data_IF_404163783434
#
_entry.id   IF_404163783434
#
_cell.length_a   1.000
_cell.length_b   1.000
_cell.length_c   1.000
_cell.angle_alpha   90.00
_cell.angle_beta   90.00
_cell.angle_gamma   90.00
#
_symmetry.space_group_name_H-M   'P 1'
#
loop_
_entity.id
_entity.type
_entity.pdbx_description
1 polymer ?
#
# COMPACT_ATOMS: atom_id res chain seq x y z
N UNK A 1 13.37 -22.16 -15.10
CA UNK A 1 13.86 -22.12 -13.10
C UNK A 1 12.38 -21.47 -12.30
N UNK A 2 11.21 -22.38 -12.44
CA UNK A 2 10.18 -21.78 -11.46
C UNK A 2 10.52 -21.18 -10.04
N UNK A 3 10.21 -20.04 -9.99
CA UNK A 3 9.93 -19.32 -8.34
C UNK A 3 9.60 -20.62 -7.58
N UNK A 4 10.33 -21.37 -6.42
CA UNK A 4 9.96 -21.42 -5.18
C UNK A 4 9.79 -21.04 -4.36
N UNK A 5 8.96 -21.45 -3.39
CA UNK A 5 8.77 -20.47 -2.50
C UNK A 5 10.24 -20.55 -1.30
N UNK A 6 10.61 -19.42 -1.51
CA UNK A 6 11.88 -18.93 -0.55
C UNK A 6 10.99 -18.20 0.82
N UNK A 7 11.61 -19.15 1.94
CA UNK A 7 11.31 -18.46 3.00
C UNK A 7 11.23 -19.55 3.57
N UNK A 8 11.97 -19.93 5.05
CA UNK A 8 11.66 -20.40 6.19
C UNK A 8 10.55 -19.12 6.74
N UNK A 9 9.59 -19.50 7.00
CA UNK A 9 8.13 -18.87 7.35
C UNK A 9 8.13 -20.22 8.32
N UNK A 10 8.21 -20.03 9.48
CA UNK A 10 7.93 -20.95 10.65
C UNK A 10 6.31 -20.90 10.53
N UNK A 11 5.74 -21.48 9.36
CA UNK A 11 4.09 -21.36 9.39
C UNK A 11 3.16 -21.98 10.40
N UNK A 12 4.13 -22.91 11.15
CA UNK A 12 3.68 -24.04 12.43
C UNK A 12 2.65 -23.71 13.31
N UNK A 13 3.42 -22.08 13.49
CA UNK A 13 2.86 -21.53 14.79
C UNK A 13 1.68 -20.73 14.68
N UNK A 14 1.40 -19.95 13.28
CA UNK A 14 0.17 -19.28 13.33
C UNK A 14 -0.77 -19.94 12.88
N UNK A 15 -0.50 -21.17 11.85
CA UNK A 15 -2.03 -21.79 11.48
C UNK A 15 -2.59 -22.50 12.52
N UNK A 16 -1.55 -22.52 13.41
CA UNK A 16 -2.51 -23.78 14.45
C UNK A 16 -3.47 -22.40 15.71
N UNK A 17 -3.69 -21.33 15.84
CA UNK A 17 -4.25 -20.09 16.54
C UNK A 17 -5.58 -19.80 15.97
N UNK A 18 -5.57 -20.35 14.32
CA UNK A 18 -6.58 -19.42 13.81
C UNK A 18 -6.60 -18.23 13.40
N UNK A 19 -6.60 -17.27 12.65
CA UNK A 19 -6.82 -16.02 12.40
C UNK A 19 -7.81 -15.75 13.17
N UNK A 20 -7.23 -14.65 14.20
CA UNK A 20 -8.83 -14.09 15.35
C UNK A 20 -10.08 -13.06 13.89
N UNK A 21 -11.12 -13.88 13.81
CA UNK A 21 -11.85 -13.59 13.05
C UNK A 21 -12.30 -12.09 13.18
N UNK A 22 -12.23 -11.24 12.40
CA UNK A 22 -12.87 -9.86 11.96
C UNK A 22 -14.31 -10.02 12.33
N UNK A 23 -14.81 -10.28 13.79
CA UNK A 23 -16.47 -10.30 14.14
C UNK A 23 -16.57 -8.56 14.42
N UNK A 24 -16.40 -7.63 13.91
CA UNK A 24 -17.04 -6.56 13.70
C UNK A 24 -17.05 -5.96 12.27
N UNK A 25 -17.17 -6.85 11.27
CA UNK A 25 -16.96 -6.60 9.96
C UNK A 25 -18.46 -6.05 9.81
N UNK A 26 -18.97 -4.94 8.97
CA UNK A 26 -19.67 -4.28 8.98
C UNK A 26 -21.50 -5.28 8.53
N UNK A 27 -21.06 -6.28 7.81
CA UNK A 27 -22.17 -7.41 6.69
C UNK A 27 -21.80 -8.39 7.44
N UNK A 28 -20.82 -8.55 8.71
CA UNK A 28 -20.61 -9.90 9.61
C UNK A 28 -19.78 -10.90 8.54
N UNK A 29 -19.70 -11.78 9.32
CA UNK A 29 -17.97 -12.96 8.84
C UNK A 29 -18.35 -13.38 7.95
N UNK A 30 -19.37 -13.97 7.16
CA UNK A 30 -19.35 -14.20 5.75
C UNK A 30 -19.30 -13.41 4.77
N UNK A 31 -19.58 -12.13 5.01
CA UNK A 31 -19.19 -11.63 3.66
C UNK A 31 -17.75 -11.12 3.90
N UNK A 32 -17.77 -10.90 5.00
CA UNK A 32 -15.89 -10.79 4.99
C UNK A 32 -15.49 -11.74 4.33
N UNK A 33 -15.49 -13.51 4.39
CA UNK A 33 -15.11 -14.57 3.63
C UNK A 33 -15.57 -13.86 2.07
N UNK A 34 -16.25 -14.17 1.82
CA UNK A 34 -16.96 -13.97 0.30
C UNK A 34 -16.39 -13.08 -0.29
N UNK A 35 -15.89 -11.81 -0.03
CA UNK A 35 -15.31 -10.77 -0.13
C UNK A 35 -13.92 -11.19 -0.05
N UNK A 36 -13.00 -11.32 1.17
CA UNK A 36 -11.53 -11.69 0.85
C UNK A 36 -11.40 -12.96 -0.33
N UNK A 37 -12.31 -14.41 -0.28
CA UNK A 37 -12.01 -14.83 -1.45
C UNK A 37 -12.20 -14.49 -3.11
N UNK A 38 -13.42 -13.89 -3.34
CA UNK A 38 -13.33 -13.11 -4.40
C UNK A 38 -12.22 -12.14 -4.51
N UNK A 39 -11.52 -11.32 -3.86
CA UNK A 39 -10.48 -10.96 -4.09
C UNK A 39 -8.97 -11.46 -4.42
N UNK A 40 -9.32 -12.55 -3.12
CA UNK A 40 -8.08 -13.71 -3.93
C UNK A 40 -8.43 -14.15 -5.24
N UNK A 41 -9.39 -14.59 -5.73
CA UNK A 41 -9.17 -15.50 -6.98
C UNK A 41 -9.01 -14.15 -8.34
N UNK A 42 -10.04 -12.50 -7.97
CA UNK A 42 -9.16 -11.89 -9.20
C UNK A 42 -7.99 -11.36 -8.87
N UNK A 43 -7.47 -11.08 -7.75
CA UNK A 43 -5.99 -10.57 -7.94
C UNK A 43 -4.77 -11.72 -8.61
N UNK A 44 -5.15 -13.57 -7.79
CA UNK A 44 -4.64 -14.41 -8.55
C UNK A 44 -4.78 -14.23 -10.21
N UNK A 45 -6.40 -13.86 -11.33
CA UNK A 45 -6.14 -13.62 -12.48
C UNK A 45 -5.52 -12.27 -13.08
N UNK A 46 -5.60 -11.43 -12.32
CA UNK A 46 -4.88 -10.49 -12.93
C UNK A 46 -4.05 -9.42 -12.33
N UNK A 47 -3.06 -10.01 -11.40
CA UNK A 47 -2.10 -9.22 -11.05
C UNK A 47 -0.88 -10.44 -10.82
N UNK A 48 -1.30 -11.25 -9.68
CA UNK A 48 0.01 -12.60 -8.99
C UNK A 48 -0.91 -13.68 -8.67
N UNK A 49 0.04 -14.81 -8.77
CA UNK A 49 -0.95 -16.43 -9.05
C UNK A 49 -0.66 -16.18 -7.26
N UNK A 50 -1.82 -16.77 -7.16
CA UNK A 50 -1.67 -17.48 -5.50
C UNK A 50 -1.20 -19.00 -5.42
N UNK A 51 -0.99 -19.23 -4.40
CA UNK A 51 -0.27 -20.84 -3.92
C UNK A 51 -1.36 -21.42 -3.87
N UNK A 52 -1.75 -22.72 -4.33
CA UNK A 52 -2.67 -23.69 -4.08
C UNK A 52 -1.90 -24.95 -2.88
N UNK A 53 -2.23 -24.60 -1.59
CA UNK A 53 -1.81 -25.49 -0.88
C UNK A 53 -1.86 -27.02 -1.01
N UNK A 54 -2.55 -26.97 -2.02
CA UNK A 54 -3.35 -28.88 -2.10
C UNK A 54 -1.85 -29.55 -3.18
N UNK A 55 -2.24 -28.58 -4.46
CA UNK A 55 -1.46 -29.30 -5.16
C UNK A 55 0.43 -28.59 -5.27
N UNK A 56 0.81 -27.78 -4.62
CA UNK A 56 1.65 -27.05 -4.30
C UNK A 56 2.30 -26.31 -5.38
N UNK A 57 0.91 -25.79 -5.77
CA UNK A 57 1.85 -25.13 -7.54
C UNK A 57 0.91 -23.20 -7.49
N UNK A 58 1.27 -23.01 -8.26
CA UNK A 58 0.92 -21.36 -8.63
C UNK A 58 -0.29 -21.62 -9.13
N UNK A 59 -1.32 -21.21 -8.95
CA UNK A 59 -2.93 -20.99 -9.52
C UNK A 59 -3.17 -19.25 -9.80
N UNK A 60 -4.47 -19.39 -10.88
CA UNK A 60 -4.58 -18.00 -11.22
C UNK A 60 -4.17 -17.71 -12.41
N UNK A 61 -4.75 -17.01 -13.37
CA UNK A 61 -4.27 -16.81 -14.80
C UNK A 61 -3.02 -15.96 -15.29
N UNK A 62 -2.76 -15.31 -13.81
CA UNK A 62 -1.49 -14.81 -13.73
C UNK A 62 -0.28 -15.67 -13.83
N UNK A 63 -0.45 -17.10 -13.58
CA UNK A 63 0.62 -17.80 -13.81
C UNK A 63 1.55 -18.38 -14.68
N UNK A 64 0.37 -18.21 -15.75
CA UNK A 64 0.88 -18.29 -16.88
C UNK A 64 2.43 -17.15 -17.37
N UNK A 65 2.35 -15.82 -17.07
CA UNK A 65 2.97 -14.86 -17.33
C UNK A 65 3.54 -14.23 -16.38
N UNK A 66 3.82 -15.31 -14.83
CA UNK A 66 4.33 -14.47 -13.56
C UNK A 66 5.67 -14.14 -13.72
N UNK A 67 6.91 -14.71 -14.25
CA UNK A 67 8.09 -14.82 -13.84
C UNK A 67 8.57 -13.51 -15.15
N UNK A 68 7.37 -12.56 -16.55
CA UNK A 68 8.18 -12.16 -17.27
C UNK A 68 7.29 -10.76 -16.77
N UNK A 69 6.29 -10.94 -16.01
CA UNK A 69 5.86 -9.80 -15.21
C UNK A 69 6.20 -9.15 -14.22
N UNK A 70 6.85 -10.10 -13.73
CA UNK A 70 8.18 -9.90 -12.43
C UNK A 70 9.55 -9.16 -12.89
N UNK A 71 9.86 -9.87 -14.29
CA UNK A 71 11.32 -8.80 -14.42
C UNK A 71 10.98 -7.55 -15.25
N UNK A 72 9.62 -7.89 -15.61
CA UNK A 72 9.39 -6.16 -16.26
C UNK A 72 9.10 -5.32 -15.30
N UNK A 73 8.36 -5.81 -14.08
CA UNK A 73 8.33 -4.65 -13.19
C UNK A 73 9.44 -4.26 -12.25
N UNK A 74 10.39 -5.36 -12.52
CA UNK A 74 11.72 -4.96 -11.34
C UNK A 74 12.50 -3.73 -12.56
N UNK A 75 12.61 -3.72 -13.78
CA UNK A 75 12.82 -3.49 -14.75
C UNK A 75 12.41 -1.80 -14.79
N UNK A 76 11.33 -1.42 -14.75
CA UNK A 76 10.71 -0.27 -14.23
C UNK A 76 11.24 0.48 -13.01
N UNK A 77 11.04 -0.40 -11.93
CA UNK A 77 11.75 -0.05 -10.63
C UNK A 77 13.35 0.56 -11.07
N UNK A 78 13.78 -0.13 -11.54
CA UNK A 78 15.12 0.04 -11.72
C UNK A 78 15.59 1.55 -12.63
N UNK A 79 14.88 1.28 -13.67
CA UNK A 79 14.75 2.83 -14.16
C UNK A 79 14.05 3.67 -14.35
N UNK A 80 12.72 3.59 -13.65
CA UNK A 80 12.21 4.61 -13.40
C UNK A 80 12.35 5.37 -11.84
N UNK A 81 12.89 4.70 -10.77
CA UNK A 81 13.03 5.13 -9.39
C UNK A 81 14.40 4.69 -9.36
N UNK A 82 14.80 3.65 -9.45
CA UNK A 82 16.34 3.63 -8.62
C UNK A 82 17.35 4.26 -9.54
N UNK A 83 17.35 4.33 -10.56
CA UNK A 83 18.73 5.15 -11.57
C UNK A 83 18.24 6.82 -11.13
N UNK A 84 17.02 7.19 -11.40
CA UNK A 84 16.94 8.68 -10.73
C UNK A 84 17.50 9.14 -9.49
N UNK A 85 17.79 8.01 -8.64
CA UNK A 85 17.88 8.18 -7.50
C UNK A 85 16.39 9.02 -6.60
N UNK A 86 15.40 8.07 -6.93
CA UNK A 86 14.12 9.11 -6.45
C UNK A 86 13.68 8.90 -5.21
N UNK A 87 14.22 8.35 -4.04
CA UNK A 87 14.49 8.09 -2.83
C UNK A 87 14.84 9.62 -2.28
N UNK A 88 15.94 10.06 -3.10
CA UNK A 88 16.91 11.23 -2.42
C UNK A 88 16.34 12.92 -2.47
N UNK A 89 15.14 12.64 -3.59
CA UNK A 89 13.62 13.30 -3.76
C UNK A 89 13.45 13.78 -2.96
N UNK A 90 12.29 15.52 -3.36
CA UNK A 90 11.25 15.43 -1.89
C UNK A 90 10.31 15.38 -2.47
N UNK A 91 9.30 15.28 -1.68
CA UNK A 91 7.72 15.00 -2.43
C UNK A 91 6.75 16.07 -2.89
N UNK A 92 6.17 15.86 -3.77
CA UNK A 92 5.15 17.50 -4.19
C UNK A 92 4.50 17.67 -3.35
N UNK A 93 4.44 17.52 -1.61
CA UNK A 93 3.53 17.87 -0.85
C UNK A 93 3.43 19.26 -0.60
N UNK A 94 2.16 19.95 -0.84
CA UNK A 94 1.81 21.35 -0.89
C UNK A 94 2.14 22.37 0.19
N UNK A 95 2.20 21.70 1.33
CA UNK A 95 2.73 22.16 2.84
C UNK A 95 4.04 22.39 3.23
N UNK A 96 5.24 22.47 2.07
CA UNK A 96 6.47 22.89 2.48
C UNK A 96 6.91 24.35 2.69
N UNK A 97 6.05 25.33 2.38
CA UNK A 97 6.79 26.64 2.07
C UNK A 97 6.68 27.40 3.59
N UNK A 98 5.67 26.84 4.44
CA UNK A 98 5.98 27.47 5.69
C UNK A 98 7.05 27.08 6.81
N UNK A 99 7.76 25.78 5.79
CA UNK A 99 8.88 25.04 7.28
C UNK A 99 10.02 24.67 6.07
N UNK A 100 10.40 25.38 4.89
CA UNK A 100 11.32 25.04 4.31
C UNK A 100 12.67 24.58 4.54
N UNK A 101 13.10 25.04 5.84
CA UNK A 101 14.16 24.57 6.64
C UNK A 101 13.69 23.44 7.15
N UNK A 102 12.67 22.55 6.86
CA UNK A 102 12.40 21.06 7.11
C UNK A 102 12.05 19.83 6.20
N UNK A 103 12.15 20.32 4.61
CA UNK A 103 11.99 19.68 3.99
C UNK A 103 12.84 18.30 3.87
N UNK A 104 11.84 17.28 3.41
CA UNK A 104 12.13 15.59 3.85
C UNK A 104 12.37 15.20 2.55
N UNK A 105 13.24 13.98 2.23
CA UNK A 105 13.70 13.15 1.10
C UNK A 105 12.57 11.89 1.55
N UNK A 106 11.90 11.24 0.25
CA UNK A 106 11.46 10.05 0.24
C UNK A 106 11.58 9.56 1.54
N UNK A 107 13.78 9.35 0.97
CA UNK A 107 14.41 8.27 2.06
C UNK A 107 13.97 8.32 3.36
N UNK A 108 13.85 10.02 3.98
CA UNK A 108 13.68 10.10 5.36
C UNK A 108 12.12 9.62 5.66
N UNK A 109 11.22 9.80 4.99
CA UNK A 109 9.80 9.39 5.10
C UNK A 109 9.73 7.78 5.16
N UNK A 110 10.11 7.27 3.65
CA UNK A 110 10.37 5.78 4.02
C UNK A 110 11.17 5.21 5.35
N UNK A 111 12.48 6.02 6.11
CA UNK A 111 12.87 4.95 7.07
C UNK A 111 11.96 5.56 8.74
N UNK A 112 11.29 6.50 8.51
CA UNK A 112 10.27 6.72 9.75
C UNK A 112 9.03 5.79 9.87
N UNK A 113 8.87 5.80 8.38
CA UNK A 113 7.21 4.88 8.48
C UNK A 113 7.78 3.51 9.06
N UNK A 114 8.77 3.12 7.97
CA UNK A 114 8.95 1.60 8.40
C UNK A 114 9.98 1.36 10.06
N UNK A 115 10.36 2.35 10.57
CA UNK A 115 10.86 2.34 11.99
C UNK A 115 9.78 1.77 13.15
N UNK A 116 9.90 0.41 13.35
CA UNK A 116 9.38 0.34 14.84
C UNK A 116 10.60 0.61 15.87
N UNK A 117 10.09 0.82 16.69
CA UNK A 117 10.48 0.61 18.37
C UNK A 117 11.84 1.33 18.90
N UNK A 118 12.46 2.36 17.93
CA UNK A 118 13.83 3.16 18.48
C UNK A 118 13.29 4.23 17.69
N UNK A 119 13.87 5.50 18.21
CA UNK A 119 13.46 7.16 18.01
C UNK A 119 14.44 7.18 16.92
N UNK A 120 14.23 7.76 16.24
CA UNK A 120 14.93 8.12 14.52
C UNK A 120 15.13 9.53 14.98
N UNK A 121 15.91 10.04 14.70
CA UNK A 121 16.52 11.52 14.55
C UNK A 121 16.87 11.54 16.30
N UNK A 122 17.97 12.87 15.95
CA UNK A 122 17.86 13.88 17.51
C UNK A 122 17.19 14.66 18.33
N UNK A 123 16.42 15.41 17.23
CA UNK A 123 15.66 16.31 17.51
C UNK A 123 13.77 15.88 17.97
N UNK A 124 13.12 16.53 18.95
CA UNK A 124 12.03 16.45 19.16
C UNK A 124 11.34 15.96 18.40
N UNK A 125 11.25 16.80 17.27
CA UNK A 125 10.23 16.10 16.17
C UNK A 125 10.63 15.06 15.64
N UNK A 126 11.69 14.72 15.39
CA UNK A 126 12.11 13.58 14.77
C UNK A 126 11.63 12.13 15.51
N UNK A 127 11.71 12.45 17.05
CA UNK A 127 11.43 11.33 18.24
C UNK A 127 9.86 11.06 17.77
N UNK A 128 9.11 11.95 17.75
CA UNK A 128 7.67 12.43 17.65
C UNK A 128 7.20 11.58 16.09
N UNK A 129 7.36 11.75 15.16
CA UNK A 129 7.25 11.40 13.77
C UNK A 129 7.53 9.91 13.67
N UNK A 130 8.73 8.93 14.36
CA UNK A 130 9.44 7.81 14.10
C UNK A 130 8.56 7.10 15.28
N UNK A 131 7.38 7.07 16.23
CA UNK A 131 6.85 6.70 17.62
C UNK A 131 6.40 5.25 17.02
N UNK A 132 5.72 5.54 16.06
CA UNK A 132 5.04 4.06 15.19
C UNK A 132 4.91 4.13 13.59
N UNK A 133 4.46 3.27 12.67
CA UNK A 133 4.05 3.42 11.37
C UNK A 133 3.04 4.40 11.01
N UNK A 134 2.89 5.57 10.48
CA UNK A 134 2.05 6.51 10.01
C UNK A 134 2.60 7.76 11.39
N UNK A 135 3.35 7.67 12.17
CA UNK A 135 3.39 8.87 12.94
C UNK A 135 3.73 10.11 12.46
N UNK A 136 4.41 10.13 11.60
CA UNK A 136 5.38 11.18 10.63
C UNK A 136 3.84 12.16 9.93
N UNK A 137 2.41 11.59 10.27
CA UNK A 137 1.47 12.14 9.94
C UNK A 137 1.17 13.56 10.67
N UNK A 138 1.82 13.58 11.51
CA UNK A 138 1.87 14.75 12.28
C UNK A 138 2.22 16.22 11.82
N UNK A 139 3.52 16.10 10.78
CA UNK A 139 4.12 16.78 9.62
C UNK A 139 2.84 17.29 8.76
N UNK A 140 1.92 16.19 8.17
CA UNK A 140 1.32 16.76 7.27
C UNK A 140 0.07 17.08 7.77
N UNK A 141 -0.31 16.98 9.30
CA UNK A 141 -1.50 17.77 9.69
C UNK A 141 -1.50 17.27 11.68
N UNK A 142 -0.79 18.81 11.47
CA UNK A 142 -0.71 19.35 13.46
C UNK A 142 -1.65 19.57 14.09
N UNK A 143 -2.83 19.52 13.64
CA UNK A 143 -4.25 19.48 14.66
C UNK A 143 -3.85 17.80 15.34
N UNK A 144 -3.83 16.89 14.49
CA UNK A 144 -3.43 15.62 15.14
C UNK A 144 -2.45 15.40 16.11
N UNK A 145 -2.59 14.56 16.91
CA UNK A 145 -1.37 14.42 17.97
C UNK A 145 -0.85 12.46 17.50
N UNK A 146 -0.02 12.27 18.23
CA UNK A 146 0.30 11.23 18.07
C UNK A 146 -0.49 9.52 18.89
N UNK A 147 -0.90 10.29 20.02
CA UNK A 147 -2.06 9.51 20.74
C UNK A 147 -3.80 9.48 20.34
N UNK A 148 -3.73 10.58 19.23
CA UNK A 148 -5.31 10.79 18.35
C UNK A 148 -5.12 9.41 17.60
N UNK A 149 -4.18 9.36 17.10
CA UNK A 149 -3.81 8.58 15.66
C UNK A 149 -3.96 7.48 16.15
N UNK A 150 -2.89 7.62 17.17
CA UNK A 150 -2.69 5.66 17.78
C UNK A 150 -3.94 5.13 18.17
N UNK A 151 -5.06 5.42 19.07
CA UNK A 151 -6.30 5.42 19.84
C UNK A 151 -6.94 4.99 18.56
N UNK A 152 -7.51 6.25 17.58
CA UNK A 152 -8.17 6.20 16.21
C UNK A 152 -7.29 5.18 15.36
N UNK A 153 -6.13 4.37 15.00
CA UNK A 153 -6.28 4.18 13.79
C UNK A 153 -5.38 2.71 14.36
N UNK A 154 -4.66 3.04 14.78
CA UNK A 154 -3.34 1.33 15.36
C UNK A 154 -4.31 0.60 16.24
N UNK A 155 -4.99 1.24 17.29
CA UNK A 155 -5.69 0.09 17.64
C UNK A 155 -6.93 -0.83 17.11
N UNK A 156 -7.45 0.24 16.34
CA UNK A 156 -8.36 -0.42 15.65
C UNK A 156 -8.19 -0.93 14.21
N UNK A 157 -6.61 -0.64 14.03
CA UNK A 157 -6.18 -1.27 12.28
C UNK A 157 -5.47 -2.48 13.46
N UNK A 158 -5.22 -2.72 14.63
CA UNK A 158 -4.88 -4.03 15.54
C UNK A 158 -5.62 -4.99 15.38
N UNK A 159 -7.00 -4.49 15.73
CA UNK A 159 -8.49 -5.09 16.03
C UNK A 159 -8.66 -5.93 14.48
N UNK A 160 -8.51 -5.04 13.25
CA UNK A 160 -8.76 -5.86 11.70
C UNK A 160 -7.74 -5.87 11.24
N UNK A 161 -6.04 -6.43 11.59
CA UNK A 161 -4.97 -6.59 11.01
C UNK A 161 -4.88 -7.45 10.15
N UNK A 162 -5.58 -8.66 10.66
CA UNK A 162 -5.75 -10.15 9.83
C UNK A 162 -6.19 -10.00 8.58
N UNK A 163 -6.74 -9.07 8.05
CA UNK A 163 -7.56 -9.02 7.01
C UNK A 163 -5.82 -9.24 5.72
N UNK A 164 -5.69 -8.36 5.82
CA UNK A 164 -4.71 -7.44 4.49
C UNK A 164 -3.16 -8.88 4.91
N UNK A 165 -2.74 -9.01 6.20
CA UNK A 165 -1.78 -10.59 6.27
C UNK A 165 -2.85 -11.99 5.58
N UNK A 166 -3.89 -11.89 5.99
CA UNK A 166 -4.46 -13.31 4.97
C UNK A 166 -4.03 -13.28 3.69
N UNK A 167 -3.97 -11.81 3.07
CA UNK A 167 -3.97 -12.09 1.84
C UNK A 167 -2.41 -12.76 1.36
N UNK A 168 -1.23 -12.27 2.05
CA UNK A 168 0.20 -12.34 2.20
C UNK A 168 0.58 -14.06 1.84
N UNK A 169 -0.26 -14.87 3.17
CA UNK A 169 -0.32 -16.30 3.14
C UNK A 169 -0.82 -17.14 1.76
N UNK A 170 -1.94 -16.48 0.87
CA UNK A 170 -2.54 -16.86 -0.08
C UNK A 170 -1.59 -16.43 -1.31
N UNK A 171 -0.95 -15.62 -1.54
CA UNK A 171 0.05 -14.85 -2.70
C UNK A 171 1.97 -15.35 -2.50
N UNK A 172 1.88 -15.66 -1.01
CA UNK A 172 3.45 -16.10 -1.06
C UNK A 172 4.61 -15.04 -1.50
N UNK A 173 4.32 -14.03 -2.45
CA UNK A 173 5.16 -13.26 -3.39
C UNK A 173 6.66 -12.97 -3.03
N UNK A 174 7.75 -13.19 -3.70
CA UNK A 174 9.16 -13.23 -3.15
C UNK A 174 8.84 -11.58 -3.44
N UNK A 175 10.22 -11.16 -2.49
CA UNK A 175 10.37 -9.58 -2.46
C UNK A 175 10.72 -9.54 -3.39
N UNK A 176 11.21 -7.98 -4.72
CA UNK A 176 11.72 -7.56 -5.40
C UNK A 176 13.41 -7.87 -5.51
N UNK A 177 13.98 -8.11 -4.04
CA UNK A 177 15.55 -8.59 -3.96
C UNK A 177 15.48 -9.77 -4.64
N UNK A 178 14.77 -10.24 -3.97
CA UNK A 178 15.25 -12.04 -4.03
C UNK A 178 15.02 -12.45 -5.58
N UNK A 179 13.70 -11.56 -6.00
CA UNK A 179 13.69 -12.24 -7.92
C UNK A 179 14.67 -11.00 -8.82
N UNK A 180 15.32 -10.27 -8.37
CA UNK A 180 16.02 -9.56 -8.86
C UNK A 180 17.43 -10.53 -8.66
N UNK A 181 17.64 -10.86 -7.63
CA UNK A 181 19.13 -11.70 -7.45
C UNK A 181 18.63 -13.22 -8.62
N UNK A 182 17.67 -13.55 -8.80
CA UNK A 182 17.32 -14.53 -9.47
C UNK A 182 17.32 -14.29 -10.72
N UNK A 183 16.86 -13.02 -11.13
CA UNK A 183 17.65 -12.44 -12.70
C UNK A 183 18.54 -12.03 -13.05
N UNK A 184 19.76 -12.24 -12.11
CA UNK A 184 20.95 -11.50 -12.17
C UNK A 184 21.14 -9.93 -12.74
N UNK A 185 19.85 -9.00 -11.69
CA UNK A 185 19.96 -8.21 -11.85
C UNK A 185 20.49 -7.18 -10.89
N UNK A 186 22.03 -7.19 -11.13
CA UNK A 186 22.88 -6.43 -9.98
C UNK A 186 22.78 -5.85 -9.30
N UNK A 187 22.37 -4.33 -9.91
CA UNK A 187 22.15 -3.11 -10.30
C UNK A 187 21.06 -2.60 -8.99
N UNK A 188 20.15 -3.86 -9.05
CA UNK A 188 18.42 -3.66 -8.20
C UNK A 188 19.56 -3.39 -7.00
N UNK A 189 18.76 -2.28 -6.42
CA UNK A 189 18.53 -1.54 -5.25
C UNK A 189 17.45 -1.90 -3.90
N UNK A 190 17.88 -2.39 -3.02
CA UNK A 190 16.85 -2.97 -1.93
C UNK A 190 17.23 -2.03 -0.83
N UNK A 191 16.38 -1.04 -0.46
CA UNK A 191 16.94 -0.54 1.18
C UNK A 191 15.80 -0.88 2.01
N UNK A 192 16.53 -1.25 3.39
CA UNK A 192 15.58 -1.50 4.33
C UNK A 192 16.07 -0.28 4.95
N UNK A 193 14.90 0.19 5.91
CA UNK A 193 14.42 1.07 7.11
C UNK A 193 15.67 1.47 8.48
N UNK A 194 15.91 -0.42 8.74
CA UNK A 194 16.92 -0.39 10.05
C UNK A 194 17.27 -2.20 9.77
N UNK A 195 17.84 -1.78 10.54
CA UNK A 195 19.11 -3.58 10.60
C UNK A 195 17.69 -5.00 11.07
N UNK A 196 16.15 -4.15 11.44
CA UNK A 196 15.85 -4.83 12.17
C UNK A 196 13.97 -4.39 11.38
N UNK A 197 14.17 -4.24 10.43
CA UNK A 197 12.54 -4.28 9.35
C UNK A 197 11.94 -5.05 9.05
N UNK A 198 10.84 -4.59 10.09
CA UNK A 198 9.13 -5.96 9.77
C UNK A 198 9.22 -5.83 8.35
N UNK A 199 9.24 -4.68 7.26
CA UNK A 199 9.43 -5.09 5.78
C UNK A 199 10.45 -5.66 5.77
N UNK A 200 10.26 -7.30 4.74
CA UNK A 200 11.13 -8.10 4.31
C UNK A 200 10.99 -9.29 4.75
N UNK A 201 10.00 -9.32 6.05
CA UNK A 201 10.53 -10.97 6.95
C UNK A 201 8.81 -11.19 6.36
N UNK A 202 7.89 -10.79 5.39
CA UNK A 202 7.09 -11.54 5.67
C UNK A 202 6.64 -11.10 3.36
N UNK A 203 5.75 -11.99 2.97
CA UNK A 203 5.60 -12.11 1.58
C UNK A 203 4.96 -10.46 1.06
N UNK A 204 5.46 -10.49 -0.46
CA UNK A 204 5.43 -8.75 -0.23
C UNK A 204 3.95 -8.46 -1.06
N UNK A 205 3.25 -9.65 -1.38
CA UNK A 205 1.64 -8.83 -2.33
C UNK A 205 0.78 -8.90 -1.29
N UNK A 206 0.16 -8.50 -1.09
CA UNK A 206 -0.26 -6.79 -1.25
C UNK A 206 0.59 -5.96 -0.23
N UNK A 207 0.95 -4.45 -0.52
CA UNK A 207 1.65 -3.87 0.13
C UNK A 207 0.78 -2.90 0.81
N UNK A 208 1.03 -3.56 2.48
CA UNK A 208 0.33 -3.64 3.40
C UNK A 208 0.18 -1.82 3.91
N UNK A 209 1.49 -0.98 3.85
CA UNK A 209 1.25 -0.07 3.86
C UNK A 209 0.67 0.65 3.08
N UNK A 210 1.09 0.33 2.09
CA UNK A 210 -0.19 1.21 0.80
C UNK A 210 -1.60 1.40 1.05
N UNK A 211 -2.41 -0.31 1.34
CA UNK A 211 -3.58 -0.05 2.31
C UNK A 211 -3.87 0.84 3.06
N UNK A 212 -3.00 0.70 4.49
CA UNK A 212 -2.91 1.47 5.69
C UNK A 212 -3.25 3.03 5.12
N UNK A 213 -1.95 3.51 4.66
CA UNK A 213 -1.40 5.25 4.02
C UNK A 213 -3.21 5.40 3.71
N UNK A 214 -3.74 5.06 2.49
CA UNK A 214 -5.05 5.50 2.16
C UNK A 214 -6.12 4.94 2.64
N UNK A 215 -6.21 3.96 3.75
CA UNK A 215 -7.14 4.15 4.54
C UNK A 215 -7.48 5.49 5.76
N UNK A 216 -5.93 5.40 6.31
CA UNK A 216 -5.68 5.88 7.71
C UNK A 216 -6.24 7.61 7.13
N UNK A 217 -5.51 7.57 6.40
CA UNK A 217 -5.80 9.31 5.41
C UNK A 217 -7.06 10.10 4.68
N UNK A 218 -7.82 8.38 4.63
CA UNK A 218 -9.47 8.21 3.98
C UNK A 218 -10.32 8.45 5.35
N UNK A 219 -10.13 7.69 6.41
CA UNK A 219 -10.64 7.86 7.77
C UNK A 219 -10.13 9.43 8.45
N UNK A 220 -8.88 10.18 8.65
CA UNK A 220 -8.70 11.35 9.05
C UNK A 220 -9.88 12.57 8.37
N UNK A 221 -9.45 12.58 7.26
CA UNK A 221 -10.48 13.22 5.94
C UNK A 221 -12.02 13.37 6.30
N UNK A 222 -12.23 11.66 6.58
CA UNK A 222 -14.27 11.75 7.02
C UNK A 222 -14.00 12.24 8.63
N UNK A 223 -13.02 11.78 9.53
CA UNK A 223 -13.31 12.81 10.91
C UNK A 223 -13.35 14.26 10.88
N UNK A 224 -12.59 15.13 9.44
CA UNK A 224 -12.27 16.31 9.85
C UNK A 224 -13.36 16.69 9.21
N UNK A 225 -14.16 16.39 8.40
CA UNK A 225 -15.56 16.75 8.03
C UNK A 225 -16.52 16.51 8.84
N UNK A 226 -16.50 16.22 9.97
CA UNK A 226 -17.33 16.11 10.80
C UNK A 226 -17.37 17.57 11.70
N UNK A 227 -15.80 18.14 12.25
CA UNK A 227 -15.30 19.01 12.57
C UNK A 227 -15.22 20.38 12.51
N UNK A 228 -14.48 20.16 11.56
CA UNK A 228 -14.32 21.56 10.26
C UNK A 228 -14.61 21.60 8.73
N UNK A 229 -14.34 22.10 8.32
CA UNK A 229 -13.90 22.85 6.48
C UNK A 229 -12.75 22.11 6.68
N UNK A 230 -12.11 21.64 5.83
CA UNK A 230 -10.93 21.47 5.75
C UNK A 230 -10.32 22.18 4.07
N UNK A 231 -9.90 23.16 4.55
CA UNK A 231 -8.94 23.66 3.00
C UNK A 231 -8.37 22.77 2.28
N UNK A 232 -8.74 23.57 0.94
CA UNK A 232 -7.98 22.61 0.01
C UNK A 232 -6.42 22.25 -0.34
N UNK A 233 -5.45 23.01 0.22
CA UNK A 233 -4.10 22.62 0.54
C UNK A 233 -3.62 21.20 1.45
N UNK A 234 -4.86 21.65 2.37
CA UNK A 234 -4.86 19.98 3.65
C UNK A 234 -5.51 18.95 2.79
N UNK A 235 -6.35 19.22 2.17
CA UNK A 235 -6.89 17.74 1.32
C UNK A 235 -6.05 17.24 0.75
N UNK A 236 -5.08 18.36 -0.31
CA UNK A 236 -3.96 17.87 -1.43
C UNK A 236 -2.87 17.31 -0.23
N UNK A 237 -2.45 18.30 0.71
CA UNK A 237 -1.30 17.35 1.43
C UNK A 237 -1.73 15.99 1.68
N UNK A 238 -2.88 15.58 2.50
CA UNK A 238 -3.38 14.54 2.80
C UNK A 238 -3.55 13.75 1.57
N UNK A 239 -3.91 13.92 0.72
CA UNK A 239 -4.32 13.17 -0.84
C UNK A 239 -2.60 12.37 -1.11
N UNK A 240 -1.83 13.81 -0.80
CA UNK A 240 -0.34 13.26 -1.50
C UNK A 240 0.10 11.83 -0.30
N UNK A 241 0.13 12.70 0.70
CA UNK A 241 0.79 11.61 1.84
C UNK A 241 0.19 10.21 2.11
N UNK A 242 -1.11 10.13 1.45
CA UNK A 242 -2.06 8.80 1.57
C UNK A 242 -1.21 8.07 0.26
N UNK A 243 -0.91 8.15 -0.62
CA UNK A 243 -0.01 7.80 -1.93
C UNK A 243 1.00 7.24 -1.87
N UNK A 244 1.79 8.59 -1.33
CA UNK A 244 3.32 8.43 -1.32
C UNK A 244 3.84 7.06 -0.18
N UNK A 245 3.31 7.17 0.74
CA UNK A 245 3.36 5.58 1.76
C UNK A 245 3.21 4.16 1.21
N UNK A 246 2.70 4.39 -0.22
CA UNK A 246 2.74 3.06 -1.02
C UNK A 246 3.47 3.12 -2.05
N UNK A 247 3.84 4.71 -2.77
CA UNK A 247 4.97 4.57 -3.59
C UNK A 247 6.24 4.60 -3.38
N UNK A 248 6.31 4.84 -1.83
CA UNK A 248 7.99 5.17 -1.50
C UNK A 248 8.43 3.01 -0.67
N UNK A 249 7.52 2.45 -1.14
CA UNK A 249 7.59 0.96 -1.13
C UNK A 249 8.38 0.40 -2.22
N UNK A 250 7.77 0.86 -3.33
CA UNK A 250 8.29 0.87 -5.09
C UNK A 250 9.66 1.05 -4.69
N UNK A 251 10.09 2.59 -4.34
CA UNK A 251 10.68 3.25 -4.73
C UNK A 251 12.29 2.71 -4.12
N UNK A 252 11.77 2.24 -2.54
CA UNK A 252 12.92 1.45 -1.57
C UNK A 252 13.17 0.01 -2.38
N UNK A 253 12.45 -0.37 -3.63
CA UNK A 253 12.81 -1.64 -3.75
C UNK A 253 12.12 -2.75 -2.99
N UNK A 254 10.97 -2.95 -2.03
CA UNK A 254 10.43 -4.15 -1.04
C UNK A 254 9.25 -4.35 -1.44
N UNK A 255 8.56 -3.50 -2.42
CA UNK A 255 7.29 -4.05 -3.48
C UNK A 255 7.37 -3.76 -4.70
N UNK A 256 6.12 -4.83 -5.92
CA UNK A 256 6.39 -4.43 -7.07
C UNK A 256 5.33 -3.47 -7.14
N UNK A 257 5.13 -2.83 -8.31
CA UNK A 257 3.92 -1.81 -8.75
C UNK A 257 2.32 -2.59 -8.77
N UNK A 258 2.46 -4.13 -8.99
CA UNK A 258 1.15 -4.73 -8.78
C UNK A 258 0.93 -4.93 -7.18
N UNK A 259 2.00 -4.64 -6.54
CA UNK A 259 1.18 -4.81 -5.16
C UNK A 259 0.57 -3.89 -4.48
N UNK A 260 0.97 -2.30 -4.94
CA UNK A 260 0.47 -1.41 -4.80
C UNK A 260 -0.90 -1.56 -5.43
N UNK A 261 -1.11 -1.97 -7.08
CA UNK A 261 -2.48 -1.91 -7.42
C UNK A 261 -3.18 -2.68 -6.56
N UNK A 262 -2.91 -4.01 -5.93
CA UNK A 262 -3.68 -5.06 -5.28
C UNK A 262 -4.34 -3.88 -4.09
N UNK A 263 -3.62 -3.27 -3.58
CA UNK A 263 -3.62 -2.20 -2.71
C UNK A 263 -4.50 -1.11 -2.39
N UNK A 264 -4.42 -0.67 -3.58
CA UNK A 264 -5.45 0.54 -4.14
C UNK A 264 -6.70 -0.16 -4.57
N UNK A 265 -6.66 -1.21 -5.07
CA UNK A 265 -8.20 -1.78 -4.82
C UNK A 265 -8.25 -2.13 -3.62
N UNK A 266 -8.21 -2.78 -3.20
CA UNK A 266 -8.20 -3.51 -1.91
C UNK A 266 -8.81 -1.94 -0.90
N UNK A 267 -8.02 -1.28 -0.75
CA UNK A 267 -8.42 0.05 -0.20
C UNK A 267 -9.75 1.28 -0.50
N UNK A 268 -10.10 1.44 -1.86
CA UNK A 268 -11.03 1.86 -2.46
C UNK A 268 -12.08 1.06 -2.14
N UNK A 269 -12.49 -0.32 -2.22
CA UNK A 269 -13.50 -1.11 -1.62
C UNK A 269 -13.84 -0.59 -0.50
N UNK A 270 -12.95 -0.87 0.68
CA UNK A 270 -12.75 -1.56 1.38
C UNK A 270 -13.47 0.12 2.24
N UNK A 271 -13.15 1.37 1.77
CA UNK A 271 -13.04 2.93 2.17
C UNK A 271 -14.63 2.81 1.83
N UNK A 272 -15.87 2.11 0.67
CA UNK A 272 -16.80 2.04 0.37
C UNK A 272 -17.46 1.80 1.94
N UNK A 273 -17.13 0.86 2.79
CA UNK A 273 -17.54 0.13 3.76
C UNK A 273 -17.33 0.87 5.33
N UNK A 274 -16.14 1.58 5.09
CA UNK A 274 -15.71 1.92 6.46
C UNK A 274 -16.07 3.23 6.89
N UNK A 275 -15.97 3.82 5.90
CA UNK A 275 -15.98 5.29 6.23
C UNK A 275 -17.28 5.81 6.16
N UNK A 276 -17.51 7.28 7.40
CA UNK A 276 -19.12 7.41 7.61
C UNK A 276 -19.79 8.19 6.42
N UNK A 277 -18.90 8.62 5.49
CA UNK A 277 -19.12 9.50 4.24
C UNK A 277 -18.51 8.48 3.12
N UNK A 278 -18.29 7.64 2.60
CA UNK A 278 -18.06 7.11 1.76
C UNK A 278 -17.98 7.29 0.34
N UNK A 279 -19.37 8.13 0.01
CA UNK A 279 -19.79 8.94 -1.35
C UNK A 279 -18.70 9.90 -1.42
N UNK A 280 -18.03 10.79 -0.06
CA UNK A 280 -17.52 11.52 -0.40
C UNK A 280 -15.70 11.43 -0.15
N UNK A 281 -15.70 10.38 0.73
CA UNK A 281 -14.18 9.73 0.76
C UNK A 281 -13.51 8.91 -0.04
N UNK A 282 -14.03 8.17 -0.66
CA UNK A 282 -13.84 7.09 -2.50
C UNK A 282 -13.52 7.83 -3.23
N UNK A 283 -14.23 8.74 -3.66
CA UNK A 283 -13.87 9.54 -4.41
C UNK A 283 -12.13 10.56 -4.09
N UNK A 284 -12.24 10.64 -3.34
CA UNK A 284 -10.67 11.29 -2.91
C UNK A 284 -10.01 10.58 -2.60
N UNK A 285 -9.99 9.00 -2.04
CA UNK A 285 -9.12 8.65 -2.17
C UNK A 285 -8.85 8.23 -3.90
N UNK A 286 -9.79 7.72 -4.69
CA UNK A 286 -9.61 7.38 -5.84
C UNK A 286 -8.86 8.60 -7.18
N UNK A 287 -9.16 9.81 -6.40
CA UNK A 287 -8.15 11.45 -6.99
C UNK A 287 -6.74 10.91 -6.75
N UNK A 288 -6.65 10.75 -5.28
CA UNK A 288 -5.30 10.73 -4.37
C UNK A 288 -4.16 9.76 -5.41
N UNK A 289 -4.52 8.77 -5.59
CA UNK A 289 -4.52 7.62 -6.93
C UNK A 289 -3.68 7.77 -8.35
N UNK A 290 -4.98 8.78 -8.61
CA UNK A 290 -4.80 8.96 -10.26
C UNK A 290 -3.97 10.16 -9.92
N UNK A 291 -4.09 11.41 -9.57
CA UNK A 291 -3.32 12.93 -9.93
C UNK A 291 -2.04 12.72 -8.68
N UNK A 292 -2.24 12.00 -8.06
CA UNK A 292 -1.02 12.07 -6.93
C UNK A 292 0.27 11.31 -7.06
N UNK A 293 -0.58 9.94 -7.44
CA UNK A 293 0.94 8.70 -6.99
C UNK A 293 1.78 9.09 -8.24
N UNK A 294 2.99 8.97 -8.06
CA UNK A 294 3.90 8.76 -8.96
C UNK A 294 3.96 7.63 -9.60
N UNK A 295 3.86 6.34 -8.55
CA UNK A 295 4.14 4.99 -9.45
C UNK A 295 2.75 5.01 -10.11
N UNK A 296 1.69 5.26 -10.36
CA UNK A 296 0.13 5.06 -11.18
C UNK A 296 0.76 6.16 -12.75
N UNK A 297 1.08 7.13 -12.04
CA UNK A 297 1.80 7.99 -13.46
C UNK A 297 2.67 6.71 -14.39
N UNK A 298 3.44 6.28 -13.50
CA UNK A 298 4.30 5.50 -14.29
C UNK A 298 3.66 4.04 -14.95
N UNK A 299 2.68 3.70 -13.88
CA UNK A 299 2.28 2.61 -14.25
C UNK A 299 1.00 2.61 -15.78
N UNK A 300 0.55 3.38 -15.70
CA UNK A 300 -0.19 4.83 -17.28
C UNK A 300 0.78 4.74 -18.49
N UNK A 301 1.90 4.55 -18.02
CA UNK A 301 3.00 5.24 -18.89
C UNK A 301 3.82 4.19 -19.55
N UNK A 302 4.11 3.15 -18.45
CA UNK A 302 5.24 1.84 -18.80
C UNK A 302 4.26 0.54 -18.48
N UNK A 303 3.42 0.56 -18.42
CA UNK A 303 2.85 -0.83 -18.36
C UNK A 303 2.42 -1.53 -19.91
N UNK A 304 1.62 -0.56 -20.57
CA UNK A 304 1.22 -1.03 -22.08
C UNK A 304 2.79 -1.16 -22.68
N UNK A 305 3.37 -1.26 -22.35
CA UNK A 305 4.94 -1.64 -23.20
C UNK A 305 5.19 -2.98 -23.11
N UNK A 306 4.74 -3.67 -22.24
CA UNK A 306 4.61 -5.33 -21.92
C UNK A 306 3.53 -5.93 -21.26
N UNK A 307 3.42 -6.68 -22.63
CA UNK A 307 2.47 -7.52 -22.80
C UNK A 307 2.05 -8.61 -21.49
N UNK A 308 2.56 -8.91 -20.56
CA UNK A 308 2.67 -9.57 -19.28
C UNK A 308 1.64 -8.52 -18.55
N UNK A 309 2.04 -6.97 -18.42
CA UNK A 309 1.56 -6.20 -17.60
C UNK A 309 -0.08 -5.60 -18.22
N UNK A 310 -0.25 -5.65 -19.43
CA UNK A 310 -1.59 -5.02 -19.65
C UNK A 310 -2.70 -5.94 -19.08
N UNK A 311 -2.90 -6.99 -18.50
CA UNK A 311 -3.61 -7.20 -17.80
C UNK A 311 -3.94 -6.49 -16.07
N UNK A 312 -2.82 -6.62 -15.39
CA UNK A 312 -2.72 -5.72 -14.52
C UNK A 312 -3.39 -3.59 -14.52
N UNK A 313 -3.09 -3.63 -15.56
CA UNK A 313 -3.23 -2.40 -15.74
C UNK A 313 -4.77 -2.20 -16.28
N UNK A 314 -5.39 -3.40 -16.74
CA UNK A 314 -6.64 -3.03 -17.64
C UNK A 314 -7.76 -3.25 -15.98
N UNK A 315 -7.08 -4.29 -15.65
CA UNK A 315 -7.86 -4.56 -14.02
C UNK A 315 -8.18 -2.89 -13.31
N UNK A 316 -6.64 -2.64 -13.10
CA UNK A 316 -6.77 -0.87 -11.85
C UNK A 316 -7.69 -0.24 -12.58
N UNK A 317 -7.78 0.30 -14.17
CA UNK A 317 -8.36 1.04 -14.82
C UNK A 317 -10.29 0.96 -14.27
N UNK A 318 -10.47 -0.83 -14.40
CA UNK A 318 -11.88 -1.29 -15.09
C UNK A 318 -12.10 -0.93 -12.87
N UNK A 319 -11.46 -1.51 -12.34
CA UNK A 319 -11.60 -1.44 -10.68
C UNK A 319 -12.01 -0.12 -10.63
N UNK A 320 -10.94 1.28 -10.68
CA UNK A 320 -11.22 2.81 -10.39
C UNK A 320 -12.01 3.11 -11.16
N UNK A 321 -12.66 3.11 -12.33
CA UNK A 321 -14.30 2.97 -12.84
C UNK A 321 -15.14 2.51 -12.10
N UNK A 322 -14.88 1.17 -12.11
CA UNK A 322 -15.90 0.83 -11.25
C UNK A 322 -16.44 1.16 -10.11
N UNK A 323 -15.39 1.94 -8.97
CA UNK A 323 -15.53 2.22 -7.66
C UNK A 323 -16.38 4.07 -8.12
N UNK A 324 -15.58 4.45 -8.99
CA UNK A 324 -16.42 5.89 -9.95
C UNK A 324 -18.02 5.94 -10.21
N UNK A 325 -18.12 4.68 -10.88
CA UNK A 325 -19.99 4.56 -11.12
C UNK A 325 -20.71 4.05 -9.80
N UNK A 326 -20.24 3.70 -9.07
CA UNK A 326 -21.01 3.45 -7.96
C UNK A 326 -21.91 4.58 -7.08
N UNK A 327 -21.09 5.73 -7.37
CA UNK A 327 -22.19 6.99 -6.85
C UNK A 327 -23.77 7.05 -7.08
N UNK A 328 -24.28 7.16 -5.70
CA UNK A 328 -25.33 7.79 -6.00
C UNK A 328 -25.17 9.10 -6.70
N UNK A 329 -26.05 9.73 -7.87
CA UNK A 329 -26.09 10.73 -8.57
C UNK A 329 -26.20 11.90 -7.67
N UNK A 330 -24.98 13.07 -7.80
CA UNK A 330 -25.49 14.19 -7.10
C UNK A 330 -27.18 14.65 -7.03
N UNK A 331 -27.34 14.79 -5.60
CA UNK A 331 -28.60 15.54 -5.72
C UNK A 331 -28.47 16.68 -5.73
N UNK A 332 -28.64 17.75 -6.64
CA UNK A 332 -29.19 19.13 -6.97
C UNK A 332 -29.62 19.59 -5.54
N UNK A 333 -28.44 20.26 -5.48
CA UNK A 333 -28.97 20.80 -3.80
C UNK A 333 -29.34 22.39 -4.21
#
# INVERSE_FOLDING_TARGET
>A
MRLQPWGNISVEREASAGPEVMTDWPDGLAAWSDYFDTKVQEFADNLWPRFDWETGNWAGKTAAFADEATKAELQICLERFQRGNILDQYPDTPRFDAMVSMRRTHMWHYRVEDFAGESHGDNAFEKAASRFPFSNIVYYDPAQNNETIWTRFVDLSKRKADGTFRFKLQFLRPRPYADATLFGMKDFKHHTATRYTHTGMHPAFPSGHCVQGLLICGGIIDDLLDTCDPGQIDMDALMQYAVDFGDRRVFGGVHYPTDNIASWVNAVHLGGKLFKRPEIVQPLIIDAITSKSTLYKVICDEFGKYEALQTAKSYLDAQLALAAEGRPAPTEG
#
